data_IF_637319604751
#
_entry.id   IF_637319604751
#
_cell.length_a   1.000
_cell.length_b   1.000
_cell.length_c   1.000
_cell.angle_alpha   90.00
_cell.angle_beta   90.00
_cell.angle_gamma   90.00
#
_symmetry.space_group_name_H-M   'P 1'
#
loop_
_entity.id
_entity.type
_entity.pdbx_description
1 polymer ?
#
# COMPACT_ATOMS: atom_id res chain seq x y z
N UNK A 1 -1.57 -0.65 31.33
CA UNK A 1 -0.72 -1.18 30.62
C UNK A 1 -0.62 -1.65 29.36
N UNK A 2 0.15 -0.52 28.50
CA UNK A 2 -0.37 -0.85 27.01
C UNK A 2 -0.57 0.45 26.27
N UNK A 3 -0.32 0.50 24.71
CA UNK A 3 -0.02 1.20 23.44
C UNK A 3 -1.40 1.99 23.95
N UNK A 4 -0.72 3.73 24.01
CA UNK A 4 -2.02 4.96 24.55
C UNK A 4 -1.71 6.17 23.84
N UNK A 5 -2.84 7.09 23.47
CA UNK A 5 -2.28 7.89 22.85
C UNK A 5 -3.73 8.63 21.92
N UNK A 6 -3.62 9.91 20.98
CA UNK A 6 -4.51 10.47 20.82
C UNK A 6 -5.16 9.63 19.67
N UNK A 7 -6.53 9.51 19.34
CA UNK A 7 -7.04 8.72 17.92
C UNK A 7 -8.13 9.77 17.39
N UNK A 8 -8.30 9.73 15.83
CA UNK A 8 -9.12 10.43 15.32
C UNK A 8 -10.03 9.40 14.40
N UNK A 9 -11.24 9.59 14.39
CA UNK A 9 -11.95 8.65 14.00
C UNK A 9 -13.09 9.43 12.76
N UNK A 10 -12.90 9.03 11.36
CA UNK A 10 -13.94 9.74 10.50
C UNK A 10 -14.44 8.54 9.23
N UNK A 11 -15.90 8.74 9.39
CA UNK A 11 -17.02 8.21 8.53
C UNK A 11 -16.44 8.45 6.69
N UNK A 12 -16.16 7.22 6.04
CA UNK A 12 -15.94 7.06 4.60
C UNK A 12 -17.13 7.80 3.59
N UNK A 13 -16.86 8.75 3.06
CA UNK A 13 -18.08 9.51 2.48
C UNK A 13 -18.37 8.83 1.65
N UNK A 14 -20.24 8.25 1.17
CA UNK A 14 -20.44 7.89 0.56
C UNK A 14 -20.16 6.50 0.88
N UNK A 15 -19.91 5.61 2.13
CA UNK A 15 -19.68 4.56 2.96
C UNK A 15 -20.75 4.19 2.73
N UNK A 16 -21.12 2.56 3.87
CA UNK A 16 -20.00 1.74 3.51
C UNK A 16 -19.74 1.16 2.17
N UNK A 17 -17.71 0.63 1.83
CA UNK A 17 -17.65 0.08 0.53
C UNK A 17 -16.99 -0.82 0.97
N UNK A 18 -17.33 -1.55 -0.20
CA UNK A 18 -16.59 -2.95 -0.61
C UNK A 18 -14.77 -3.08 -0.73
N UNK A 19 -15.37 -2.84 -2.19
CA UNK A 19 -13.76 -2.70 -2.86
C UNK A 19 -12.85 -1.02 -2.40
N UNK A 20 -11.88 -1.08 -2.04
CA UNK A 20 -11.22 0.30 -1.48
C UNK A 20 -9.77 0.21 -2.12
N UNK A 21 -8.99 1.55 -1.76
CA UNK A 21 -7.84 1.93 -1.87
C UNK A 21 -7.73 3.25 -0.38
N UNK A 22 -6.69 2.48 0.09
CA UNK A 22 -6.43 3.75 1.46
C UNK A 22 -5.15 3.86 1.46
N UNK A 23 -4.32 5.33 0.80
CA UNK A 23 -2.88 5.50 1.19
C UNK A 23 -2.36 6.58 2.22
N UNK A 24 -1.80 6.69 2.95
CA UNK A 24 -1.21 7.68 3.48
C UNK A 24 0.14 7.88 4.01
N UNK A 25 0.76 9.27 3.82
CA UNK A 25 1.77 9.42 3.96
C UNK A 25 2.12 9.29 5.51
N UNK A 26 3.36 8.89 6.50
CA UNK A 26 3.22 8.63 7.64
C UNK A 26 4.92 8.65 7.76
N UNK A 27 5.04 9.59 9.19
CA UNK A 27 6.37 9.80 10.27
C UNK A 27 6.30 8.86 10.70
N UNK A 28 7.25 8.03 11.21
CA UNK A 28 7.99 7.64 12.76
C UNK A 28 9.29 7.70 12.57
N UNK A 29 9.88 8.82 13.42
CA UNK A 29 11.26 8.81 13.90
C UNK A 29 11.49 9.66 15.09
N UNK A 30 12.11 8.63 15.71
CA UNK A 30 12.74 8.53 16.83
C UNK A 30 14.19 9.73 16.65
N UNK A 31 14.19 10.27 18.24
CA UNK A 31 15.37 10.92 18.07
C UNK A 31 16.68 10.00 18.97
N UNK A 32 15.80 9.18 19.42
CA UNK A 32 16.69 8.46 20.82
C UNK A 32 16.25 6.80 20.50
N UNK A 33 17.74 6.32 21.15
CA UNK A 33 17.36 4.64 21.07
C UNK A 33 16.43 3.75 21.86
N UNK A 34 15.62 4.65 23.03
CA UNK A 34 14.84 4.73 24.28
C UNK A 34 14.05 5.32 23.90
N UNK A 35 13.24 5.23 22.79
CA UNK A 35 11.70 5.77 22.26
C UNK A 35 11.22 4.60 21.81
N UNK A 36 9.53 4.47 21.83
CA UNK A 36 8.77 3.81 21.51
C UNK A 36 7.31 4.42 20.87
N UNK A 37 6.81 4.27 19.93
CA UNK A 37 5.82 4.97 18.94
C UNK A 37 4.99 4.17 18.02
N UNK A 38 4.12 4.56 17.76
CA UNK A 38 2.85 4.21 16.76
C UNK A 38 2.13 4.99 16.20
N UNK A 39 2.56 4.99 14.68
CA UNK A 39 1.21 5.56 13.93
C UNK A 39 0.77 4.75 12.99
N UNK A 40 -0.64 4.41 13.74
CA UNK A 40 -1.59 3.12 13.05
C UNK A 40 -2.56 3.80 12.55
N UNK A 41 -2.73 3.24 11.53
CA UNK A 41 -4.06 3.84 10.13
C UNK A 41 -5.34 2.20 10.22
N UNK A 42 -6.47 2.53 11.35
CA UNK A 42 -7.29 1.07 10.99
C UNK A 42 -8.43 1.66 10.25
N UNK A 43 -9.09 0.60 9.54
CA UNK A 43 -9.98 0.86 8.66
C UNK A 43 -11.47 -0.18 9.25
N UNK A 44 -12.60 0.36 9.39
CA UNK A 44 -13.40 -0.11 10.61
C UNK A 44 -15.23 -0.46 9.62
N UNK A 45 -15.78 -1.11 10.05
CA UNK A 45 -16.98 -1.28 9.48
C UNK A 45 -17.72 -0.44 10.03
N UNK A 46 -19.05 -0.65 9.12
CA UNK A 46 -20.35 0.35 10.31
C UNK A 46 -20.64 0.44 12.01
N UNK A 47 -20.15 -0.86 11.95
CA UNK A 47 -20.06 -0.87 13.77
C UNK A 47 -18.93 -0.73 14.66
N UNK A 48 -18.22 -0.02 13.78
CA UNK A 48 -16.66 0.60 14.42
C UNK A 48 -15.97 -0.83 14.76
N UNK A 49 -16.30 -2.14 14.08
CA UNK A 49 -14.97 -3.04 14.31
C UNK A 49 -14.05 -3.00 13.62
N UNK A 50 -12.57 -3.29 13.74
CA UNK A 50 -11.70 -3.33 12.99
C UNK A 50 -11.44 -4.12 11.43
N UNK A 51 -11.43 -3.57 10.48
CA UNK A 51 -11.48 -4.67 9.22
C UNK A 51 -9.83 -5.09 8.68
N UNK A 52 -9.14 -3.73 8.94
CA UNK A 52 -7.51 -3.66 9.05
C UNK A 52 -6.74 -2.74 9.86
N UNK A 53 -5.44 -3.02 9.94
CA UNK A 53 -4.81 -2.10 10.65
C UNK A 53 -3.23 -2.14 9.85
N UNK A 54 -2.52 -0.86 9.41
CA UNK A 54 -1.61 -0.67 8.86
C UNK A 54 -0.86 0.39 9.98
N UNK A 55 0.56 -0.34 10.29
CA UNK A 55 1.14 0.81 11.20
C UNK A 55 2.70 0.98 10.58
N UNK A 56 3.28 1.85 11.10
CA UNK A 56 4.93 1.57 11.52
C UNK A 56 4.80 2.07 12.82
N UNK A 57 5.95 1.70 13.52
CA UNK A 57 6.24 1.46 15.04
C UNK A 57 7.36 1.55 14.98
N UNK A 58 7.96 1.82 16.27
CA UNK A 58 9.46 1.85 16.92
C UNK A 58 9.06 0.88 17.90
N UNK A 59 9.14 -0.69 18.11
CA UNK A 59 9.31 -1.28 19.21
C UNK A 59 10.40 -1.83 20.42
N UNK A 60 11.54 -0.78 19.67
CA UNK A 60 12.73 -1.45 20.52
C UNK A 60 12.98 -0.68 21.56
N UNK A 61 13.15 -0.90 22.75
CA UNK A 61 13.79 0.18 23.75
C UNK A 61 15.82 0.63 23.52
N UNK A 62 15.62 -0.53 23.49
CA UNK A 62 17.82 -0.98 23.46
C UNK A 62 18.14 -0.59 21.67
N UNK A 63 16.95 -0.41 20.81
CA UNK A 63 17.89 -0.19 19.48
C UNK A 63 16.61 0.79 18.57
N UNK A 64 16.77 1.71 18.20
CA UNK A 64 15.94 2.39 17.10
C UNK A 64 15.96 1.49 15.54
N UNK A 65 14.80 1.05 16.07
CA UNK A 65 13.97 -0.43 15.15
C UNK A 65 12.86 -0.37 14.53
N UNK A 66 12.45 0.45 13.46
CA UNK A 66 11.20 0.40 13.01
C UNK A 66 10.60 -0.68 12.43
N UNK A 67 9.25 -0.64 12.79
CA UNK A 67 8.74 -1.87 12.69
C UNK A 67 7.48 -1.54 11.23
N UNK A 68 7.28 -2.32 10.23
CA UNK A 68 6.04 -2.26 9.64
C UNK A 68 5.11 -3.29 9.75
N UNK A 69 3.56 -2.80 10.50
CA UNK A 69 2.89 -3.85 10.56
C UNK A 69 1.55 -3.68 9.45
N UNK A 70 1.49 -5.04 9.04
CA UNK A 70 -0.31 -4.90 8.19
C UNK A 70 -0.97 -6.52 8.92
N UNK A 71 -2.06 -6.18 9.38
CA UNK A 71 -3.31 -7.19 9.78
C UNK A 71 -4.31 -7.08 9.31
N UNK A 72 -4.94 -8.49 8.88
CA UNK A 72 -6.19 -7.80 8.63
C UNK A 72 -7.06 -9.01 9.72
N UNK A 73 -8.16 -7.93 9.85
CA UNK A 73 -8.97 -8.63 11.24
C UNK A 73 -8.56 -8.15 12.55
N UNK A 74 -9.25 -8.42 13.15
CA UNK A 74 -8.92 -7.62 14.86
C UNK A 74 -9.05 -9.28 15.76
N UNK A 75 -8.12 -8.90 16.83
CA UNK A 75 -7.84 -9.89 18.52
C UNK A 75 -8.77 -10.73 18.63
N UNK A 76 -9.18 -12.19 18.44
CA UNK A 76 -9.89 -13.07 18.59
C UNK A 76 -11.08 -13.22 17.45
N UNK A 77 -10.82 -12.45 16.11
CA UNK A 77 -11.56 -12.57 15.06
C UNK A 77 -11.23 -14.10 14.55
N UNK A 78 -11.93 -14.72 14.04
CA UNK A 78 -11.60 -15.82 13.36
C UNK A 78 -10.94 -15.70 12.50
N UNK A 79 -9.81 -16.14 11.75
CA UNK A 79 -9.38 -16.12 10.52
C UNK A 79 -8.23 -14.72 10.31
N UNK A 80 -7.90 -14.04 11.35
CA UNK A 80 -6.94 -12.87 11.55
C UNK A 80 -5.77 -13.38 10.52
N UNK A 81 -5.22 -12.66 9.71
CA UNK A 81 -4.16 -12.56 8.68
C UNK A 81 -3.39 -11.66 9.01
N UNK A 82 -1.94 -11.80 9.73
CA UNK A 82 -1.09 -10.85 9.03
C UNK A 82 -0.32 -10.60 7.74
N UNK A 83 -0.10 -9.58 7.36
CA UNK A 83 0.96 -9.64 5.89
C UNK A 83 2.16 -9.45 5.44
N UNK A 84 2.24 -8.27 6.77
CA UNK A 84 3.58 -7.75 7.17
C UNK A 84 3.76 -7.53 8.62
N UNK A 85 5.13 -7.93 9.01
CA UNK A 85 5.27 -8.06 10.76
C UNK A 85 7.05 -8.10 10.52
N UNK A 86 7.54 -7.09 9.82
CA UNK A 86 9.21 -6.87 9.78
C UNK A 86 10.06 -5.36 9.94
N UNK A 87 11.07 -5.50 10.18
CA UNK A 87 11.97 -3.86 9.85
C UNK A 87 12.75 -4.12 8.50
N UNK A 88 12.21 -5.14 7.53
CA UNK A 88 12.78 -4.85 6.65
C UNK A 88 13.90 -5.88 5.83
N UNK A 89 14.38 -5.06 5.19
CA UNK A 89 15.56 -6.54 4.00
C UNK A 89 16.95 -6.12 5.66
N UNK A 90 17.01 -5.20 6.18
CA UNK A 90 17.95 -5.02 7.55
C UNK A 90 17.21 -4.55 8.46
N UNK A 91 17.67 -4.66 9.91
CA UNK A 91 17.08 -3.83 10.76
C UNK A 91 16.85 -2.55 11.00
N UNK A 92 17.16 -1.56 10.39
CA UNK A 92 17.06 -0.30 9.72
C UNK A 92 16.82 -0.28 8.88
N UNK A 93 16.51 -0.83 7.88
CA UNK A 93 15.64 -0.34 6.70
C UNK A 93 14.28 0.96 6.87
N UNK A 94 13.73 0.33 8.05
CA UNK A 94 12.33 1.54 8.16
C UNK A 94 12.98 2.83 9.33
N UNK A 95 14.34 2.69 9.69
CA UNK A 95 14.51 3.83 10.86
C UNK A 95 14.22 4.86 9.85
N UNK A 96 13.69 6.08 10.80
CA UNK A 96 14.13 7.52 10.33
C UNK A 96 12.84 7.57 9.53
N UNK A 97 11.63 6.96 9.87
CA UNK A 97 10.50 6.38 8.83
C UNK A 97 9.79 8.03 8.31
N UNK A 98 9.84 7.98 6.72
CA UNK A 98 9.26 8.95 6.45
C UNK A 98 8.70 8.21 5.39
N UNK A 99 7.55 7.91 4.92
CA UNK A 99 6.91 6.91 3.78
C UNK A 99 5.22 6.47 3.92
N UNK A 100 5.24 5.87 2.74
CA UNK A 100 3.80 5.20 2.44
C UNK A 100 2.93 4.31 3.30
N UNK A 101 2.22 4.15 3.61
CA UNK A 101 1.19 2.92 4.17
C UNK A 101 0.33 2.87 3.30
N UNK A 102 0.20 1.93 2.08
CA UNK A 102 -0.75 1.43 1.78
C UNK A 102 -1.87 -0.04 2.20
N UNK A 103 -3.27 0.37 1.27
CA UNK A 103 -4.14 -1.08 1.61
C UNK A 103 -5.27 -0.83 0.69
N UNK A 104 -5.25 -1.70 -0.06
CA UNK A 104 -6.08 -2.63 -1.18
C UNK A 104 -7.12 -3.40 -0.76
N UNK A 105 -8.22 -3.22 -1.24
CA UNK A 105 -8.93 -4.73 -1.25
C UNK A 105 -9.94 -4.98 -2.46
N UNK A 106 -9.72 -5.71 -2.98
CA UNK A 106 -10.78 -6.04 -4.54
C UNK A 106 -11.28 -7.18 -4.09
N UNK A 107 -12.71 -7.22 -4.53
CA UNK A 107 -13.48 -8.46 -4.19
C UNK A 107 -13.11 -9.55 -2.96
N UNK A 108 -12.25 -10.77 -2.92
CA UNK A 108 -11.66 -11.03 -1.35
C UNK A 108 -10.07 -11.13 -1.43
N UNK A 109 -9.42 -10.26 -2.05
CA UNK A 109 -8.12 -10.35 -2.58
C UNK A 109 -7.91 -8.73 -1.83
N UNK A 110 -6.91 -9.21 -0.54
CA UNK A 110 -6.13 -7.50 -0.09
C UNK A 110 -4.39 -7.63 -0.20
N UNK A 111 -4.34 -6.60 -0.62
CA UNK A 111 -2.97 -6.04 -0.86
C UNK A 111 -2.57 -4.76 0.22
N UNK A 112 -1.11 -5.29 0.82
CA UNK A 112 -0.38 -4.20 1.32
C UNK A 112 1.10 -3.86 0.89
N UNK A 113 1.09 -2.56 1.05
CA UNK A 113 2.22 -2.16 0.63
C UNK A 113 3.21 -0.89 1.39
N UNK A 114 4.22 -1.13 2.41
CA UNK A 114 4.70 -0.03 2.83
C UNK A 114 6.02 0.37 2.15
N UNK A 115 6.28 1.90 1.96
CA UNK A 115 7.43 2.44 1.28
C UNK A 115 8.35 3.20 2.07
N UNK A 116 9.31 3.36 2.24
CA UNK A 116 10.07 4.54 2.72
C UNK A 116 10.77 5.28 1.78
N UNK A 117 10.36 6.74 2.01
CA UNK A 117 10.87 7.57 0.71
C UNK A 117 11.94 7.62 0.68
N UNK A 118 12.86 8.28 -0.75
CA UNK A 118 14.17 9.48 -0.58
C UNK A 118 14.01 10.07 -0.26
N UNK A 119 14.83 10.75 0.75
CA UNK A 119 14.99 11.79 1.68
C UNK A 119 14.96 13.13 0.57
N UNK A 120 14.26 13.89 1.31
CA UNK A 120 13.21 15.59 0.84
C UNK A 120 12.46 14.96 -0.07
N UNK A 121 11.94 13.81 -0.66
CA UNK A 121 10.96 13.52 -2.25
C UNK A 121 9.53 12.70 -1.51
N UNK A 122 8.78 12.67 -2.28
CA UNK A 122 7.70 11.51 -2.18
C UNK A 122 8.37 10.52 -3.10
N UNK A 123 9.32 9.70 -3.41
CA UNK A 123 9.86 8.77 -4.34
C UNK A 123 10.06 7.49 -3.47
N UNK A 124 9.39 6.35 -3.82
CA UNK A 124 9.92 5.43 -2.74
C UNK A 124 11.60 4.92 -2.63
N UNK A 125 11.95 4.26 -1.58
CA UNK A 125 13.39 3.91 -1.78
C UNK A 125 13.32 2.49 -1.53
N UNK A 126 12.92 2.23 0.08
CA UNK A 126 12.66 0.50 0.27
C UNK A 126 11.41 0.45 0.42
N UNK A 127 11.09 -0.96 -0.39
CA UNK A 127 9.34 -1.37 0.09
C UNK A 127 9.08 -2.79 0.51
N UNK A 128 8.03 -2.60 0.66
CA UNK A 128 7.63 -4.16 0.93
C UNK A 128 5.99 -4.13 0.75
N UNK A 129 5.85 -5.39 -0.55
CA UNK A 129 4.66 -5.15 -0.86
C UNK A 129 4.29 -6.97 -0.05
N UNK A 130 2.75 -7.01 -0.04
CA UNK A 130 2.29 -8.45 0.66
C UNK A 130 0.85 -8.55 -0.06
N UNK A 131 0.16 -9.61 -0.59
CA UNK A 131 -0.90 -9.93 -1.22
C UNK A 131 -1.32 -11.11 0.22
N UNK A 132 -3.24 -11.23 -0.14
CA UNK A 132 -3.40 -12.39 -0.03
C UNK A 132 -4.83 -12.56 -0.10
N UNK A 133 -5.14 -13.72 -0.53
CA UNK A 133 -6.80 -14.22 -0.85
C UNK A 133 -7.34 -14.49 0.31
N UNK A 134 -8.76 -13.92 0.66
CA UNK A 134 -9.63 -14.33 1.42
C UNK A 134 -10.66 -15.68 1.16
N UNK A 135 -9.96 -17.15 0.76
CA UNK A 135 -10.67 -18.04 0.29
C UNK A 135 -11.93 -18.38 0.63
N UNK A 136 -11.80 -17.89 2.56
CA UNK A 136 -12.79 -18.55 3.32
C UNK A 136 -13.92 -17.29 3.15
N UNK A 137 -13.81 -16.08 2.98
CA UNK A 137 -15.01 -14.77 2.97
C UNK A 137 -14.87 -14.66 4.04
N UNK A 138 -13.90 -15.11 5.19
CA UNK A 138 -13.71 -14.54 6.68
C UNK A 138 -13.73 -12.57 6.98
N UNK A 139 -13.29 -12.28 6.37
CA UNK A 139 -12.84 -10.41 5.96
C UNK A 139 -13.67 -10.13 4.80
N UNK A 140 -15.17 -10.09 4.71
CA UNK A 140 -15.54 -9.96 3.62
C UNK A 140 -16.69 -8.19 4.35
N UNK A 141 -15.93 -8.01 5.24
CA UNK A 141 -16.97 -6.71 5.95
C UNK A 141 -17.02 -5.50 4.93
N UNK A 142 -17.97 -4.24 5.06
CA UNK A 142 -17.44 -3.09 4.19
C UNK A 142 -16.75 -2.33 4.86
N UNK A 143 -15.90 -1.15 4.55
CA UNK A 143 -15.15 -0.11 5.17
C UNK A 143 -16.28 0.84 4.87
N UNK A 144 -16.61 1.06 6.50
CA UNK A 144 -17.40 2.43 6.89
C UNK A 144 -16.23 3.86 7.04
N UNK A 145 -15.38 3.50 8.48
CA UNK A 145 -14.68 4.33 8.77
C UNK A 145 -13.46 4.28 8.65
N UNK A 146 -12.42 5.19 9.12
CA UNK A 146 -10.95 5.26 9.02
C UNK A 146 -10.88 5.75 10.32
N UNK A 147 -10.01 5.41 11.23
CA UNK A 147 -9.60 5.69 12.47
C UNK A 147 -8.06 5.94 12.27
N UNK A 148 -7.39 7.34 12.84
CA UNK A 148 -6.11 7.35 12.53
C UNK A 148 -5.79 7.34 14.21
N UNK A 149 -4.78 6.27 14.76
CA UNK A 149 -4.15 6.50 16.22
C UNK A 149 -2.81 6.91 16.39
N UNK A 150 -2.54 7.90 17.23
CA UNK A 150 -1.22 8.02 17.20
C UNK A 150 -0.44 7.79 19.09
N UNK A 151 0.19 7.04 19.36
CA UNK A 151 0.71 6.13 20.29
C UNK A 151 1.94 6.62 20.89
N UNK A 152 2.03 6.10 22.04
CA UNK A 152 2.90 5.93 22.84
C UNK A 152 2.76 4.33 23.94
N UNK A 153 3.81 3.37 23.82
CA UNK A 153 4.12 2.53 24.67
C UNK A 153 4.21 2.60 26.72
N UNK A 154 3.39 2.52 27.01
CA UNK A 154 3.04 2.98 28.40
C UNK A 154 4.27 4.16 29.08
N UNK A 155 4.61 4.04 29.75
CA UNK A 155 5.99 5.34 30.25
C UNK A 155 7.19 5.36 29.48
N UNK A 156 7.03 4.26 28.89
CA UNK A 156 8.51 5.02 27.17
C UNK A 156 8.38 5.93 27.11
N UNK A 157 9.13 6.68 26.58
CA UNK A 157 9.35 8.03 25.99
C UNK A 157 8.84 8.35 24.75
N UNK A 158 7.69 8.70 24.49
CA UNK A 158 7.27 8.62 22.69
C UNK A 158 8.65 8.93 21.75
N UNK A 159 8.50 8.28 20.88
CA UNK A 159 8.94 8.70 19.16
C UNK A 159 9.03 10.34 19.15
N UNK A 160 9.51 10.91 18.73
CA UNK A 160 9.45 11.99 18.79
C UNK A 160 9.00 12.65 18.09
N UNK A 161 8.62 12.23 16.59
CA UNK A 161 8.29 12.73 15.74
C UNK A 161 7.25 11.57 15.29
N UNK A 162 5.84 11.88 15.17
CA UNK A 162 5.12 11.23 14.73
C UNK A 162 3.81 12.00 13.74
N UNK A 163 3.52 11.46 12.59
CA UNK A 163 2.76 12.26 11.99
C UNK A 163 1.61 11.30 10.89
N UNK A 164 0.77 11.70 10.82
CA UNK A 164 0.16 11.45 9.12
C UNK A 164 -0.40 12.61 8.47
N UNK A 165 0.43 12.81 7.74
CA UNK A 165 0.43 14.15 6.49
C UNK A 165 -0.21 14.11 5.43
N UNK A 166 -0.87 13.27 4.99
CA UNK A 166 -1.64 12.72 3.74
C UNK A 166 -2.58 11.84 4.56
N UNK A 167 -3.60 11.36 3.75
CA UNK A 167 -4.48 10.49 3.61
C UNK A 167 -5.82 10.51 3.21
N UNK A 168 -5.73 9.65 1.66
CA UNK A 168 -6.07 9.52 1.01
C UNK A 168 -7.07 7.92 0.83
N UNK A 169 -8.29 8.16 0.57
CA UNK A 169 -9.31 6.80 0.74
C UNK A 169 -10.31 7.09 -1.22
N UNK A 170 -9.85 5.89 -1.17
CA UNK A 170 -10.85 5.88 -3.08
C UNK A 170 -11.94 4.40 -2.98
N UNK A 171 -13.14 4.80 -3.37
CA UNK A 171 -13.96 3.38 -3.77
C UNK A 171 -13.29 2.85 -4.95
N UNK A 172 -13.22 1.74 -4.88
CA UNK A 172 -12.80 1.06 -6.10
C UNK A 172 -14.26 0.38 -6.47
N UNK A 173 -14.48 1.39 -7.80
CA UNK A 173 -16.14 0.69 -8.34
C UNK A 173 -15.18 -0.28 -9.75
N UNK A 174 -15.47 -1.70 -9.22
CA UNK A 174 -15.19 -3.10 -10.35
C UNK A 174 -16.10 -2.59 -11.07
N UNK A 175 -15.66 -2.47 -12.48
CA UNK A 175 -16.32 -2.34 -13.86
C UNK A 175 -16.45 -3.91 -14.08
N UNK A 176 -18.13 -4.46 -13.73
CA UNK A 176 -18.50 -5.65 -13.86
C UNK A 176 -19.12 -5.40 -15.13
N UNK A 177 -18.54 -4.42 -16.18
CA UNK A 177 -18.74 -4.78 -17.58
C UNK A 177 -17.43 -4.82 -18.01
N UNK A 178 -16.97 -5.20 -19.35
CA UNK A 178 -15.18 -5.32 -19.78
C UNK A 178 -15.07 -3.66 -20.17
N UNK A 179 -14.78 -2.72 -19.60
CA UNK A 179 -14.39 -1.49 -19.44
C UNK A 179 -13.02 -1.38 -18.94
N UNK A 180 -11.85 -1.62 -19.28
CA UNK A 180 -11.11 -1.46 -18.69
C UNK A 180 -10.23 0.02 -17.84
N UNK A 181 -10.24 0.15 -16.78
CA UNK A 181 -10.01 1.47 -16.26
C UNK A 181 -8.99 2.38 -17.12
N UNK A 182 -9.62 3.29 -17.70
CA UNK A 182 -9.19 4.24 -17.66
C UNK A 182 -7.64 5.03 -17.21
N UNK A 183 -6.16 4.38 -17.33
CA UNK A 183 -5.31 5.00 -16.59
C UNK A 183 -4.57 6.37 -17.20
N UNK A 184 -5.18 6.03 -18.48
CA UNK A 184 -4.59 7.47 -20.01
C UNK A 184 -5.29 8.01 -20.14
N UNK A 185 -4.92 8.82 -20.92
CA UNK A 185 -6.01 9.64 -21.61
C UNK A 185 -5.31 9.94 -22.91
N UNK A 186 -6.37 10.54 -23.70
CA UNK A 186 -5.53 10.81 -25.40
C UNK A 186 -4.60 11.94 -25.27
N UNK A 187 -3.30 11.49 -25.60
CA UNK A 187 -2.52 12.39 -26.02
C UNK A 187 -1.57 11.88 -24.50
N UNK A 188 -1.58 11.13 -23.71
CA UNK A 188 -0.42 10.80 -22.72
C UNK A 188 0.71 10.03 -23.24
N UNK A 189 1.77 10.09 -23.02
CA UNK A 189 3.14 9.36 -23.40
C UNK A 189 3.46 8.66 -22.31
N UNK A 190 2.64 7.17 -22.87
CA UNK A 190 3.01 5.75 -21.98
C UNK A 190 3.93 5.44 -22.35
N UNK A 191 5.31 4.63 -21.69
CA UNK A 191 6.27 4.12 -22.11
C UNK A 191 6.66 2.45 -20.91
N UNK A 192 6.27 1.14 -21.69
CA UNK A 192 6.52 0.24 -20.94
C UNK A 192 8.10 -0.34 -20.99
N UNK A 193 9.07 -0.42 -20.23
CA UNK A 193 10.29 -0.92 -20.78
C UNK A 193 10.42 -2.01 -19.87
N UNK A 194 10.31 -3.50 -20.59
CA UNK A 194 10.31 -4.94 -19.99
C UNK A 194 11.78 -4.86 -19.38
N UNK A 195 12.87 -4.67 -19.95
CA UNK A 195 14.16 -4.38 -19.75
C UNK A 195 14.59 -3.94 -18.38
N UNK A 196 14.00 -2.59 -18.08
CA UNK A 196 14.19 -2.33 -17.21
C UNK A 196 12.89 -2.46 -15.78
N UNK A 197 12.30 -3.06 -15.72
CA UNK A 197 10.86 -3.28 -15.08
C UNK A 197 10.08 -1.87 -14.73
N UNK A 198 10.37 -0.94 -16.03
CA UNK A 198 10.06 0.41 -15.69
C UNK A 198 8.70 0.54 -16.79
N UNK A 199 7.68 1.62 -15.88
CA UNK A 199 6.28 2.03 -16.87
C UNK A 199 6.28 3.22 -16.12
N UNK A 200 6.35 4.28 -17.29
CA UNK A 200 6.37 5.59 -16.85
C UNK A 200 4.78 6.93 -18.00
N UNK A 201 4.45 7.62 -17.35
CA UNK A 201 3.36 8.16 -18.13
C UNK A 201 3.75 9.67 -17.56
N UNK A 202 4.04 10.49 -19.06
CA UNK A 202 4.33 11.70 -18.99
C UNK A 202 5.54 11.58 -18.88
N UNK A 203 6.73 10.54 -18.37
CA UNK A 203 8.12 10.50 -17.53
C UNK A 203 7.80 10.34 -16.24
N UNK A 204 6.61 10.22 -15.71
CA UNK A 204 6.65 9.78 -14.06
C UNK A 204 6.54 8.38 -14.29
N UNK A 205 7.66 7.92 -13.07
CA UNK A 205 7.06 6.76 -12.77
C UNK A 205 5.53 6.36 -12.37
N UNK A 206 4.86 5.16 -13.06
CA UNK A 206 3.56 4.80 -12.96
C UNK A 206 3.63 3.17 -13.11
N UNK A 207 4.65 2.97 -12.39
CA UNK A 207 4.96 0.96 -12.25
C UNK A 207 4.05 1.01 -11.05
N UNK A 208 3.24 1.75 -9.73
CA UNK A 208 2.41 2.16 -8.89
C UNK A 208 1.19 1.25 -9.37
N UNK A 209 0.52 2.07 -11.12
CA UNK A 209 -0.63 2.33 -11.16
C UNK A 209 -0.86 1.07 -12.62
N UNK A 210 0.39 0.30 -13.21
CA UNK A 210 0.49 -1.07 -13.37
C UNK A 210 -0.23 -1.85 -12.13
N UNK A 211 -1.12 -2.31 -12.29
CA UNK A 211 -1.90 -3.50 -11.40
C UNK A 211 -0.92 -4.01 -10.91
N UNK A 212 -0.79 -4.00 -9.31
CA UNK A 212 0.20 -4.66 -9.16
C UNK A 212 0.94 -6.12 -9.23
N UNK A 213 -0.07 -7.05 -10.12
CA UNK A 213 -0.14 -8.33 -10.44
C UNK A 213 -0.02 -8.09 -11.71
N UNK A 214 -0.03 -7.76 -12.78
CA UNK A 214 0.36 -7.33 -14.36
C UNK A 214 1.61 -8.24 -14.54
N UNK A 215 1.89 -8.74 -15.32
CA UNK A 215 3.41 -9.60 -15.35
C UNK A 215 3.41 -9.19 -16.86
N UNK A 216 4.97 -8.56 -17.19
CA UNK A 216 5.16 -7.76 -18.33
C UNK A 216 5.03 -8.89 -19.36
N UNK A 217 4.63 -8.36 -20.96
CA UNK A 217 4.54 -9.17 -21.49
C UNK A 217 5.92 -10.02 -21.92
N UNK A 218 5.78 -11.31 -22.27
CA UNK A 218 6.99 -12.29 -22.89
C UNK A 218 7.05 -12.34 -23.71
N UNK A 219 7.88 -11.91 -24.93
CA UNK A 219 7.99 -12.48 -26.69
C UNK A 219 8.41 -13.72 -26.53
N UNK A 220 7.68 -15.06 -27.20
CA UNK A 220 8.60 -16.17 -26.51
C UNK A 220 8.90 -16.25 -28.08
N UNK A 221 9.69 -18.03 -28.65
CA UNK A 221 9.65 -18.02 -30.13
C UNK A 221 8.65 -18.20 -30.61
N UNK A 222 9.09 -17.29 -31.94
CA UNK A 222 7.58 -18.03 -32.75
C UNK A 222 6.79 -16.98 -33.29
N UNK A 223 5.56 -16.89 -33.26
CA UNK A 223 4.42 -15.95 -33.73
C UNK A 223 3.99 -15.87 -32.75
N UNK A 224 4.11 -13.67 -32.32
CA UNK A 224 3.69 -13.61 -31.06
C UNK A 224 2.49 -12.54 -31.27
N UNK A 225 1.29 -12.51 -31.12
CA UNK A 225 0.20 -11.16 -30.98
C UNK A 225 -0.21 -10.27 -29.72
N UNK A 226 0.28 -9.32 -30.04
CA UNK A 226 0.28 -8.35 -29.08
C UNK A 226 -1.27 -7.70 -29.13
N UNK A 227 -1.75 -7.39 -28.38
CA UNK A 227 -3.32 -6.77 -28.80
C UNK A 227 -2.81 -5.32 -27.57
N UNK A 228 -3.33 -4.20 -27.94
CA UNK A 228 -3.79 -3.25 -27.33
C UNK A 228 -5.37 -2.60 -27.29
N UNK A 229 -5.63 -2.62 -26.19
CA UNK A 229 -7.48 -2.65 -25.83
C UNK A 229 -7.53 -1.68 -25.30
N UNK A 230 -8.75 -0.59 -25.72
CA UNK A 230 -9.16 -0.54 -27.10
C UNK A 230 -8.32 -0.17 -28.26
N UNK A 231 -8.86 -0.90 -29.51
CA UNK A 231 -7.75 -0.15 -30.73
C UNK A 231 -7.69 1.20 -30.87
N UNK A 232 -8.67 2.01 -30.15
CA UNK A 232 -8.53 3.37 -30.68
C UNK A 232 -7.83 4.05 -29.63
N UNK A 233 -7.48 3.79 -28.58
CA UNK A 233 -6.88 4.59 -27.47
C UNK A 233 -5.85 5.23 -28.03
N UNK A 234 -5.04 4.98 -29.63
CA UNK A 234 -3.85 5.81 -30.15
C UNK A 234 -3.09 5.15 -30.23
N UNK A 235 -1.61 5.87 -30.92
CA UNK A 235 -0.74 4.96 -31.54
C UNK A 235 0.42 4.16 -30.92
N UNK A 236 0.32 2.80 -30.96
CA UNK A 236 1.56 2.22 -30.84
C UNK A 236 2.60 1.86 -31.46
N UNK A 237 3.88 1.94 -30.42
CA UNK A 237 5.02 1.59 -31.22
C UNK A 237 5.88 0.52 -29.99
N UNK A 238 5.75 -0.69 -30.96
CA UNK A 238 6.71 -1.78 -30.12
C UNK A 238 8.07 -1.93 -31.06
N UNK A 239 8.80 -2.40 -29.85
CA UNK A 239 10.44 -2.60 -30.39
C UNK A 239 10.73 -3.92 -28.93
N UNK A 240 11.58 -4.77 -29.68
CA UNK A 240 12.14 -6.00 -29.30
C UNK A 240 13.36 -6.12 -29.57
N UNK A 241 14.15 -6.53 -29.11
CA UNK A 241 15.05 -7.13 -28.84
C UNK A 241 15.63 -8.74 -28.54
N UNK A 242 16.02 -9.26 -29.91
CA UNK A 242 16.46 -10.82 -30.09
C UNK A 242 17.10 -11.38 -28.81
N UNK A 243 17.14 -12.41 -27.74
CA UNK A 243 17.91 -12.68 -26.86
C UNK A 243 18.35 -13.82 -27.61
N UNK A 244 19.34 -14.02 -28.21
CA UNK A 244 20.18 -15.23 -29.08
C UNK A 244 19.38 -15.81 -30.31
N UNK A 245 20.49 -15.74 -30.67
CA UNK A 245 20.35 -16.15 -32.66
C UNK A 245 20.05 -17.64 -32.66
#
# INVERSE_FOLDING_TARGET
>A
NGWHGAAVKKSIPGGPVEDFIMQAHVTCKSKNINEMGRVEIAILDENSKVLSKIAMNDLYWQAEQNFGTMVIGYDNKPGKTGLIYESGDYPNTWNQYYGRLWIARTGNDWEAYISKFLPGTEKDDAERFARWTDKDSKHMEKAAQIQISIMQWQDVPPVEAMTVSDLKFWKVNLNNQNTPPYIVDVGDKVVIDTESSHVSIEGKNAINIKDIFSNFPVINKGTNKLEIIPSDIGTAKVTYRERFR
#
